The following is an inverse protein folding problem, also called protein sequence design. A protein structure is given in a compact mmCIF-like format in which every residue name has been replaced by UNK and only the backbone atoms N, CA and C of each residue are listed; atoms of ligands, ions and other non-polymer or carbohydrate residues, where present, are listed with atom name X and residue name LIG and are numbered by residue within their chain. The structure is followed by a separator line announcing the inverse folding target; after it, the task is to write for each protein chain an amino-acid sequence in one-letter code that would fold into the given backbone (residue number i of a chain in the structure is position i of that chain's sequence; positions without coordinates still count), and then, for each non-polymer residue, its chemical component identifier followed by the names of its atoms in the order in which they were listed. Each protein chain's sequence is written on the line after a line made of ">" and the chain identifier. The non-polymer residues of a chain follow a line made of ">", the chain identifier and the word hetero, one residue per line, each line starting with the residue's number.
data_IF_624390337454
#
_entry.id   IF_624390337454
#
_cell.length_a   1.000
_cell.length_b   1.000
_cell.length_c   1.000
_cell.angle_alpha   90.00
_cell.angle_beta   90.00
_cell.angle_gamma   90.00
#
_symmetry.space_group_name_H-M   'P 1'
#
loop_
_entity.id
_entity.type
_entity.pdbx_description
1 polymer ?
#
# COMPACT_ATOMS: atom_id res chain seq x y z
N UNK A 1 11.22 10.46 7.05
CA UNK A 1 11.77 9.80 7.85
C UNK A 1 12.83 8.52 7.87
N UNK A 2 13.91 8.33 8.11
CA UNK A 2 14.43 7.01 8.42
C UNK A 2 14.89 6.65 9.57
N UNK A 3 14.65 6.16 10.29
CA UNK A 3 15.00 6.55 12.21
C UNK A 3 16.13 5.37 11.90
N UNK A 4 17.45 6.13 12.52
CA UNK A 4 18.33 4.90 12.35
C UNK A 4 19.22 4.59 13.95
N UNK A 5 19.09 3.92 14.00
CA UNK A 5 20.23 4.12 15.26
C UNK A 5 21.37 2.63 14.66
N UNK A 6 22.31 3.08 15.41
CA UNK A 6 23.77 2.92 15.37
C UNK A 6 24.65 2.46 16.65
N UNK A 7 25.83 2.11 16.02
CA UNK A 7 26.89 1.70 17.20
C UNK A 7 25.58 1.44 18.85
N UNK A 8 26.68 1.45 20.01
CA UNK A 8 26.25 0.24 21.22
C UNK A 8 24.22 0.48 21.66
N UNK A 9 24.06 2.04 21.25
CA UNK A 9 22.26 1.70 21.31
C UNK A 9 21.26 0.51 20.72
N UNK A 10 22.10 0.34 19.41
CA UNK A 10 21.82 -0.77 18.24
C UNK A 10 21.57 -2.04 18.83
N UNK A 11 22.85 -2.01 19.39
CA UNK A 11 22.97 -3.39 20.10
C UNK A 11 22.25 -3.86 21.52
N UNK A 12 22.08 -3.06 22.35
CA UNK A 12 21.21 -2.64 23.18
C UNK A 12 19.64 -3.28 22.89
N UNK A 13 19.14 -2.15 21.90
CA UNK A 13 18.40 -2.83 21.51
C UNK A 13 17.70 -3.86 20.89
N UNK A 14 18.86 -4.79 20.14
CA UNK A 14 19.01 -5.59 19.76
C UNK A 14 18.77 -6.97 20.50
N UNK A 15 19.43 -6.68 21.66
CA UNK A 15 19.69 -7.12 22.77
C UNK A 15 18.09 -7.90 23.37
N UNK A 16 17.47 -6.55 23.87
CA UNK A 16 16.05 -6.75 24.29
C UNK A 16 15.24 -7.19 23.73
N UNK A 17 15.30 -7.18 21.77
CA UNK A 17 14.24 -7.87 21.01
C UNK A 17 14.48 -8.67 21.08
N UNK A 18 15.73 -9.32 20.58
CA UNK A 18 15.51 -10.66 20.91
C UNK A 18 15.39 -11.84 21.86
N UNK A 19 15.42 -11.16 23.15
CA UNK A 19 14.43 -12.29 24.15
C UNK A 19 12.84 -11.82 23.63
N UNK A 20 12.72 -11.17 22.33
CA UNK A 20 11.44 -11.68 22.46
C UNK A 20 10.83 -12.80 21.09
N UNK A 21 10.48 -13.41 20.68
CA UNK A 21 10.02 -14.48 19.77
C UNK A 21 9.65 -13.56 18.42
N UNK A 22 10.55 -14.16 17.85
CA UNK A 22 10.52 -12.96 16.28
C UNK A 22 11.08 -14.06 15.28
N UNK A 23 10.47 -13.42 13.83
CA UNK A 23 10.74 -14.03 12.62
C UNK A 23 11.85 -13.25 12.36
N UNK A 24 13.00 -12.13 13.33
CA UNK A 24 14.14 -12.02 13.07
C UNK A 24 15.06 -12.66 13.98
N UNK A 25 15.13 -13.45 14.72
CA UNK A 25 16.09 -13.58 15.93
C UNK A 25 17.31 -14.10 15.66
N UNK A 26 17.33 -14.79 14.32
CA UNK A 26 18.99 -14.64 13.88
C UNK A 26 19.61 -13.57 13.38
N UNK A 27 18.60 -12.81 13.10
CA UNK A 27 19.38 -11.46 12.57
C UNK A 27 19.60 -10.45 13.66
N UNK A 28 18.78 -10.45 14.77
CA UNK A 28 19.20 -9.74 16.07
C UNK A 28 20.32 -10.33 16.73
N UNK A 29 20.54 -11.24 16.48
CA UNK A 29 21.39 -12.03 17.21
C UNK A 29 22.52 -11.84 16.61
N UNK A 30 22.66 -11.65 15.10
CA UNK A 30 24.03 -10.92 14.71
C UNK A 30 24.29 -9.40 14.83
N UNK A 31 22.74 -8.68 15.00
CA UNK A 31 23.50 -7.54 15.52
C UNK A 31 23.72 -6.98 17.01
N UNK A 32 23.13 -7.84 18.16
CA UNK A 32 23.67 -7.96 19.31
C UNK A 32 25.42 -8.10 19.48
N UNK A 33 25.97 -8.88 18.91
CA UNK A 33 27.59 -9.52 18.53
C UNK A 33 28.09 -8.72 17.59
N UNK A 34 27.44 -7.89 17.03
CA UNK A 34 28.10 -7.11 15.46
C UNK A 34 29.47 -6.13 16.01
N UNK A 35 30.46 -7.28 15.12
CA UNK A 35 31.62 -6.66 15.16
C UNK A 35 31.82 -5.58 15.32
N UNK A 36 33.39 -4.86 15.66
CA UNK A 36 34.50 -3.93 15.48
C UNK A 36 35.04 -3.89 13.97
N UNK A 37 35.84 -5.27 13.90
CA UNK A 37 36.68 -5.18 12.94
C UNK A 37 36.00 -5.26 11.49
N UNK A 38 37.27 -4.98 10.57
CA UNK A 38 36.23 -4.76 9.43
C UNK A 38 35.54 -6.44 8.45
N UNK A 39 37.08 -7.25 8.59
CA UNK A 39 37.04 -8.15 8.08
C UNK A 39 35.45 -9.18 8.82
N UNK A 40 35.51 -8.93 9.99
CA UNK A 40 33.89 -9.84 11.05
C UNK A 40 33.20 -8.89 10.41
N UNK A 41 33.08 -7.52 10.11
CA UNK A 41 31.31 -7.31 9.78
C UNK A 41 31.27 -7.31 8.30
N UNK A 42 32.12 -7.88 7.47
CA UNK A 42 32.24 -8.28 6.11
C UNK A 42 30.95 -9.67 5.90
N UNK A 43 31.58 -10.57 7.03
CA UNK A 43 31.30 -12.18 7.41
C UNK A 43 29.82 -12.12 7.83
N UNK A 44 29.65 -10.55 8.82
CA UNK A 44 28.30 -10.67 9.84
C UNK A 44 27.48 -9.99 8.51
N UNK A 45 27.93 -9.33 7.60
CA UNK A 45 27.12 -8.56 6.92
C UNK A 45 26.52 -9.47 5.44
N UNK A 46 27.23 -10.29 4.91
CA UNK A 46 27.08 -11.12 4.39
C UNK A 46 25.68 -12.50 4.75
N UNK A 47 26.49 -13.04 6.11
CA UNK A 47 25.09 -13.82 7.03
C UNK A 47 24.09 -13.42 6.84
N UNK A 48 23.85 -12.05 7.10
CA UNK A 48 22.64 -11.24 7.44
C UNK A 48 21.97 -11.12 5.53
N UNK A 49 22.69 -11.13 4.84
CA UNK A 49 22.34 -10.80 3.23
C UNK A 49 21.45 -12.88 2.91
N UNK A 50 22.28 -13.45 3.35
CA UNK A 50 21.82 -14.88 3.52
C UNK A 50 20.48 -15.00 4.08
N UNK A 51 20.66 -14.78 5.33
CA UNK A 51 19.27 -14.62 6.02
C UNK A 51 18.17 -14.02 5.85
N UNK A 52 18.39 -13.01 4.86
CA UNK A 52 17.19 -12.10 3.93
C UNK A 52 17.52 -13.21 2.88
N UNK A 53 17.63 -13.73 2.11
CA UNK A 53 17.83 -14.50 1.49
C UNK A 53 16.73 -16.01 1.35
N UNK A 54 17.27 -16.01 1.99
CA UNK A 54 16.94 -17.91 2.88
C UNK A 54 15.15 -17.64 3.06
N UNK A 55 14.44 -18.42 1.68
CA UNK A 55 13.24 -18.13 1.47
C UNK A 55 12.81 -18.46 3.00
N UNK A 56 11.51 -17.62 3.19
CA UNK A 56 10.74 -18.75 4.43
C UNK A 56 9.92 -19.73 4.29
N UNK A 57 10.56 -20.62 3.72
CA UNK A 57 10.33 -22.24 3.66
C UNK A 57 9.54 -22.49 4.88
N UNK A 58 8.23 -22.95 4.80
CA UNK A 58 7.80 -23.28 6.44
C UNK A 58 6.72 -22.41 6.74
N UNK A 59 7.01 -20.77 6.71
CA UNK A 59 6.14 -19.89 7.03
C UNK A 59 4.77 -20.36 6.60
N UNK A 60 3.79 -20.22 8.02
CA UNK A 60 2.96 -20.27 8.15
C UNK A 60 2.00 -19.76 8.85
N UNK A 61 0.85 -18.51 8.06
CA UNK A 61 -0.44 -17.89 8.84
C UNK A 61 -1.46 -18.98 9.32
N UNK A 62 -1.47 -19.11 11.09
CA UNK A 62 -2.38 -19.69 11.76
C UNK A 62 -3.58 -19.45 12.68
N UNK A 63 -3.41 -17.64 12.56
CA UNK A 63 -4.30 -17.34 13.09
C UNK A 63 -4.70 -15.55 12.28
N UNK A 64 -6.19 -14.92 12.70
CA UNK A 64 -6.44 -13.91 12.08
C UNK A 64 -5.68 -12.60 12.94
N UNK A 65 -5.04 -12.98 14.68
CA UNK A 65 -4.33 -12.06 15.20
C UNK A 65 -2.97 -12.15 14.82
N UNK A 66 -2.58 -12.90 14.18
CA UNK A 66 -1.16 -12.51 13.24
C UNK A 66 -1.71 -11.83 12.38
N UNK A 67 -3.00 -12.31 11.50
CA UNK A 67 -3.14 -11.32 10.16
C UNK A 67 -2.98 -10.26 10.30
N UNK A 68 -4.17 -9.57 11.49
CA UNK A 68 -4.41 -8.14 12.25
C UNK A 68 -2.86 -7.57 12.19
N UNK A 69 -1.96 -7.90 13.01
CA UNK A 69 -0.65 -7.66 13.48
C UNK A 69 -0.02 -7.45 11.94
N UNK A 70 0.45 -8.59 11.11
CA UNK A 70 0.65 -8.39 9.62
C UNK A 70 0.04 -7.39 9.00
N UNK A 71 -0.76 -6.99 8.87
CA UNK A 71 -1.91 -5.94 8.24
C UNK A 71 -1.47 -4.76 8.55
N UNK A 72 -0.93 -4.26 9.72
CA UNK A 72 -0.81 -3.40 10.25
C UNK A 72 0.59 -2.71 10.34
N UNK A 73 1.50 -3.72 9.66
CA UNK A 73 2.54 -3.62 9.35
C UNK A 73 2.66 -3.03 7.70
N UNK A 74 2.19 -4.29 7.07
CA UNK A 74 2.22 -4.24 5.32
C UNK A 74 1.08 -3.49 4.64
N UNK A 75 -0.05 -3.89 5.27
CA UNK A 75 -1.09 -3.72 4.83
C UNK A 75 -1.62 -2.69 4.40
N UNK A 76 -2.81 -2.53 3.40
CA UNK A 76 -2.97 -1.37 2.83
C UNK A 76 -4.52 -1.18 2.50
N UNK A 77 -5.42 -0.15 2.86
CA UNK A 77 -6.72 -0.10 2.56
C UNK A 77 -7.10 0.92 1.66
N UNK A 78 -7.59 0.72 0.56
CA UNK A 78 -7.71 1.96 -0.47
C UNK A 78 -9.07 1.61 -0.53
N UNK A 79 -9.65 2.93 -1.66
CA UNK A 79 -10.94 3.46 -1.89
C UNK A 79 -10.71 3.75 -3.39
N UNK A 80 -10.82 2.84 -4.26
CA UNK A 80 -10.56 3.40 -6.09
C UNK A 80 -11.12 4.15 -6.21
N UNK A 81 -10.59 5.03 -6.87
CA UNK A 81 -11.64 6.72 -7.44
C UNK A 81 -12.54 6.10 -8.51
N UNK A 82 -12.47 4.51 -9.29
CA UNK A 82 -13.06 4.41 -10.48
C UNK A 82 -14.29 4.18 -10.40
N UNK A 83 -14.99 3.22 -8.80
CA UNK A 83 -15.85 2.88 -8.53
C UNK A 83 -15.79 2.54 -6.90
N UNK A 84 -17.00 2.52 -6.45
CA UNK A 84 -16.93 2.49 -4.83
C UNK A 84 -17.38 0.97 -4.47
N UNK A 85 -15.69 1.16 -4.49
CA UNK A 85 -15.32 -0.12 -3.72
C UNK A 85 -14.36 -0.16 -2.34
N UNK A 86 -14.14 -1.84 -2.24
CA UNK A 86 -13.12 -1.33 -0.72
C UNK A 86 -11.59 -2.57 -1.85
N UNK A 87 -10.62 -2.27 -1.48
CA UNK A 87 -9.44 -2.71 -1.92
C UNK A 87 -8.66 -3.11 -1.28
N UNK A 88 -7.86 -4.32 -0.74
CA UNK A 88 -6.77 -4.76 0.31
C UNK A 88 -5.74 -4.88 -0.41
N UNK A 89 -4.26 -4.69 -0.06
CA UNK A 89 -3.23 -5.15 -0.75
C UNK A 89 -2.28 -5.18 0.17
N UNK A 90 -1.59 -5.87 0.03
CA UNK A 90 -0.03 -6.04 0.95
C UNK A 90 1.24 -6.42 0.43
N UNK A 91 1.74 -5.25 0.51
CA UNK A 91 3.21 -6.16 -0.12
C UNK A 91 4.28 -6.75 0.70
N UNK A 92 4.92 -7.96 -0.34
CA UNK A 92 6.47 -8.31 0.72
C UNK A 92 7.50 -8.29 -0.59
N UNK A 93 8.67 -8.32 -0.02
CA UNK A 93 9.74 -9.12 -0.51
C UNK A 93 10.13 -10.64 -1.05
N UNK A 94 9.00 -10.96 0.18
CA UNK A 94 9.20 -12.81 0.22
C UNK A 94 7.95 -13.65 0.00
N UNK A 95 7.87 -13.67 -1.84
CA UNK A 95 6.60 -14.15 -1.87
C UNK A 95 5.92 -15.40 -1.15
N UNK A 96 6.52 -16.30 -0.41
CA UNK A 96 6.13 -17.64 -0.03
C UNK A 96 5.18 -16.76 1.46
N UNK A 97 6.00 -15.37 2.24
CA UNK A 97 4.80 -15.48 2.99
C UNK A 97 3.55 -14.72 2.65
N UNK A 98 3.21 -14.35 1.44
CA UNK A 98 2.16 -14.07 1.33
C UNK A 98 1.52 -14.94 0.28
N UNK A 99 2.27 -16.43 -0.32
CA UNK A 99 1.66 -17.92 -0.71
C UNK A 99 1.18 -17.72 0.91
N UNK A 100 1.31 -18.02 1.87
CA UNK A 100 0.80 -18.50 2.95
C UNK A 100 -0.38 -17.86 3.21
N UNK A 101 -0.35 -16.59 3.40
CA UNK A 101 -1.80 -15.67 3.53
C UNK A 101 -2.74 -15.96 2.51
N UNK A 102 -2.37 -15.94 1.27
CA UNK A 102 -3.08 -16.27 0.54
C UNK A 102 -3.65 -17.71 0.54
N UNK A 103 -3.26 -18.71 0.85
CA UNK A 103 -3.70 -19.87 1.62
C UNK A 103 -4.46 -19.93 2.75
N UNK A 104 -4.39 -19.12 3.82
CA UNK A 104 -4.92 -18.66 5.11
C UNK A 104 -6.37 -17.86 4.53
N UNK A 105 -6.47 -17.04 3.52
CA UNK A 105 -7.49 -16.57 3.04
C UNK A 105 -8.43 -16.94 2.18
N UNK A 106 -7.65 -17.90 1.11
CA UNK A 106 -8.75 -19.14 0.75
C UNK A 106 -8.89 -20.20 1.36
N UNK A 107 -8.65 -20.61 2.42
CA UNK A 107 -9.43 -21.23 3.62
C UNK A 107 -10.29 -20.76 4.17
N UNK A 108 -10.56 -19.34 4.38
CA UNK A 108 -11.85 -18.43 5.07
C UNK A 108 -12.74 -18.15 3.94
N UNK A 109 -12.68 -18.00 2.92
CA UNK A 109 -13.04 -17.64 2.07
C UNK A 109 -13.34 -19.07 0.87
N UNK A 110 -13.36 -19.77 0.35
CA UNK A 110 -13.37 -20.75 -0.62
C UNK A 110 -13.50 -20.18 -2.14
N UNK A 111 -14.61 -19.26 -1.74
CA UNK A 111 -15.34 -19.21 -3.52
C UNK A 111 -14.38 -17.94 -4.03
N UNK A 112 -13.50 -17.18 -3.34
CA UNK A 112 -12.46 -16.26 -3.64
C UNK A 112 -10.74 -16.82 -3.66
N UNK A 113 -10.19 -16.46 -4.37
CA UNK A 113 -8.93 -16.76 -4.41
C UNK A 113 -7.79 -15.24 -5.04
N UNK A 114 -7.22 -14.67 -3.70
CA UNK A 114 -6.82 -13.18 -4.19
C UNK A 114 -5.98 -13.37 -5.24
N UNK A 115 -5.46 -12.46 -5.57
CA UNK A 115 -4.65 -11.97 -7.39
C UNK A 115 -3.46 -11.92 -6.48
N UNK A 116 -2.40 -12.62 -6.87
CA UNK A 116 -0.68 -12.94 -6.83
C UNK A 116 -0.06 -12.07 -7.92
N UNK A 117 0.72 -10.82 -7.57
CA UNK A 117 1.60 -10.40 -9.16
C UNK A 117 2.81 -9.74 -8.44
N UNK A 118 4.06 -10.24 -9.45
CA UNK A 118 4.84 -8.88 -8.88
C UNK A 118 4.65 -7.96 -9.51
N UNK A 119 5.82 -6.93 -8.85
CA UNK A 119 5.78 -5.14 -8.97
C UNK A 119 7.27 -5.10 -8.93
N UNK A 120 7.63 -3.86 -9.31
CA UNK A 120 8.87 -3.34 -9.27
C UNK A 120 10.06 -4.10 -9.99
N UNK A 121 10.06 -4.48 -11.24
CA UNK A 121 10.93 -5.67 -11.58
C UNK A 121 11.02 -7.02 -10.82
N UNK A 122 10.30 -7.36 -9.92
CA UNK A 122 9.83 -8.89 -9.43
C UNK A 122 10.76 -7.89 -7.78
N UNK A 123 10.71 -6.93 -7.56
CA UNK A 123 11.41 -6.73 -6.30
C UNK A 123 10.67 -7.17 -4.65
N UNK A 124 9.17 -6.74 -5.38
CA UNK A 124 8.37 -6.48 -4.01
C UNK A 124 7.04 -7.51 -4.93
N UNK A 125 6.69 -8.63 -4.07
CA UNK A 125 5.45 -8.98 -4.56
C UNK A 125 4.01 -8.61 -3.32
N UNK A 126 3.03 -8.47 -4.80
CA UNK A 126 1.94 -7.91 -3.84
C UNK A 126 0.47 -8.96 -4.20
N UNK A 127 0.00 -8.74 -3.00
CA UNK A 127 -1.19 -10.21 -2.70
C UNK A 127 -2.47 -8.55 -2.82
N UNK A 128 -3.24 -8.84 -3.36
CA UNK A 128 -4.45 -7.94 -3.94
C UNK A 128 -6.26 -9.17 -4.15
N UNK A 129 -6.52 -8.58 -3.46
CA UNK A 129 -8.01 -8.63 -2.71
C UNK A 129 -9.00 -7.27 -3.02
N UNK A 130 -9.34 -7.59 -4.34
CA UNK A 130 -10.48 -6.36 -5.04
C UNK A 130 -12.31 -6.97 -5.11
N UNK A 131 -12.21 -7.73 -4.80
CA UNK A 131 -13.72 -7.79 -4.22
C UNK A 131 -14.32 -7.22 -3.40
N UNK A 132 -14.80 -6.24 -3.33
CA UNK A 132 -15.51 -5.55 -2.22
C UNK A 132 -16.24 -6.16 -0.79
N UNK A 133 -17.17 -7.25 -1.40
CA UNK A 133 -17.58 -7.63 -0.15
C UNK A 133 -16.82 -8.91 0.50
N UNK A 134 -15.79 -9.54 -0.21
CA UNK A 134 -14.83 -10.38 0.68
C UNK A 134 -13.34 -9.40 1.27
N UNK A 135 -13.12 -8.33 0.64
CA UNK A 135 -12.22 -7.06 1.52
C UNK A 135 -13.06 -7.05 3.09
N UNK A 136 -14.48 -6.30 2.69
CA UNK A 136 -15.08 -6.22 3.95
C UNK A 136 -15.11 -6.91 4.98
N UNK A 137 -15.31 -8.50 4.64
CA UNK A 137 -14.92 -9.48 5.56
C UNK A 137 -14.23 -9.86 6.01
N UNK A 138 -12.88 -9.44 5.31
CA UNK A 138 -11.23 -9.74 5.76
C UNK A 138 -11.31 -8.65 6.97
N UNK A 139 -11.43 -7.23 6.62
CA UNK A 139 -11.57 -6.33 7.28
C UNK A 139 -12.20 -6.85 8.59
N UNK A 140 -13.85 -7.17 8.66
CA UNK A 140 -14.38 -7.30 9.75
C UNK A 140 -13.47 -7.88 10.85
N UNK A 141 -13.00 -9.09 10.17
CA UNK A 141 -12.51 -10.08 10.78
C UNK A 141 -10.95 -9.74 11.63
N UNK A 142 -10.32 -8.92 10.25
CA UNK A 142 -9.05 -7.91 11.17
C UNK A 142 -9.56 -7.10 12.61
N UNK A 143 -10.86 -6.50 12.51
CA UNK A 143 -10.86 -5.52 13.76
C UNK A 143 -11.20 -6.17 14.45
N UNK A 144 -11.92 -7.63 14.57
CA UNK A 144 -12.84 -7.98 15.69
C UNK A 144 -11.33 -8.67 16.19
N UNK A 145 -10.34 -9.07 15.30
CA UNK A 145 -8.95 -10.26 15.59
C UNK A 145 -7.85 -8.83 16.55
N UNK A 146 -8.10 -7.75 16.71
CA UNK A 146 -6.95 -6.44 17.16
C UNK A 146 -6.24 -5.87 15.91
N UNK A 147 -7.07 -5.72 14.56
CA UNK A 147 -6.51 -4.53 13.84
C UNK A 147 -6.74 -2.92 15.02
N UNK A 148 -5.06 -2.84 14.99
CA UNK A 148 -4.84 -1.62 15.55
C UNK A 148 -4.35 -0.45 15.08
N UNK A 149 -3.19 -0.29 14.23
CA UNK A 149 -2.98 1.04 13.32
C UNK A 149 -3.95 1.48 12.46
N UNK A 150 -4.53 -0.17 11.76
CA UNK A 150 -5.08 0.44 10.91
C UNK A 150 -6.60 0.52 10.77
N UNK A 151 -7.16 0.41 12.18
CA UNK A 151 -8.59 -0.10 12.64
C UNK A 151 -9.76 0.90 12.05
N UNK A 152 -9.25 2.56 12.26
CA UNK A 152 -9.70 3.12 11.71
C UNK A 152 -10.42 3.47 10.54
N UNK A 153 -9.40 3.30 9.26
CA UNK A 153 -8.95 3.28 8.04
C UNK A 153 -9.96 1.82 7.48
N UNK A 154 -9.56 1.05 8.31
CA UNK A 154 -10.78 -0.35 8.10
C UNK A 154 -12.30 0.18 8.30
N UNK A 155 -12.64 0.89 9.46
CA UNK A 155 -14.26 1.37 9.43
C UNK A 155 -14.78 2.41 8.54
N UNK A 156 -14.33 3.35 7.92
CA UNK A 156 -14.27 3.73 7.02
C UNK A 156 -14.24 3.29 5.80
N UNK A 157 -13.87 2.26 5.14
CA UNK A 157 -13.81 1.60 4.28
C UNK A 157 -15.08 0.63 4.18
N UNK A 158 -15.28 0.20 5.47
CA UNK A 158 -16.61 -0.88 5.69
C UNK A 158 -17.72 -0.09 4.91
N UNK A 159 -17.56 1.47 5.62
CA UNK A 159 -18.95 1.93 5.54
C UNK A 159 -18.97 2.93 3.87
N UNK A 160 -18.25 2.34 3.31
CA UNK A 160 -18.30 2.86 1.65
C UNK A 160 -19.42 2.22 1.00
N UNK A 161 -20.30 3.06 0.68
CA UNK A 161 -21.35 3.25 -0.42
C UNK A 161 -21.79 4.07 -1.29
N UNK A 162 -22.09 3.67 -2.84
CA UNK A 162 -22.30 4.84 -4.11
C UNK A 162 -22.63 5.90 -3.16
N UNK A 163 -23.54 6.40 -2.32
CA UNK A 163 -23.95 7.68 -2.06
C UNK A 163 -22.84 8.28 -1.90
N UNK A 164 -21.78 7.74 -1.02
CA UNK A 164 -21.02 8.37 0.30
C UNK A 164 -19.55 8.10 -0.42
N UNK A 165 -19.49 7.61 -1.42
CA UNK A 165 -17.97 7.23 -2.16
C UNK A 165 -16.58 8.25 -2.02
N UNK A 166 -16.96 9.43 -2.17
CA UNK A 166 -16.17 10.58 -2.81
C UNK A 166 -15.68 10.78 -1.05
N UNK A 167 -16.91 10.77 0.07
CA UNK A 167 -16.39 11.49 1.19
C UNK A 167 -15.81 10.88 1.54
N UNK A 168 -16.32 8.93 1.52
CA UNK A 168 -15.58 8.04 2.81
C UNK A 168 -14.23 7.77 2.07
N UNK A 169 -13.56 8.27 0.52
CA UNK A 169 -12.17 7.94 -0.04
C UNK A 169 -11.67 9.51 0.21
N UNK A 170 -12.33 10.57 0.71
CA UNK A 170 -11.58 11.93 1.52
C UNK A 170 -11.44 11.65 3.02
N UNK A 171 -12.13 11.34 3.93
CA UNK A 171 -12.12 10.96 5.24
C UNK A 171 -10.84 9.79 5.25
N UNK A 172 -10.47 8.91 4.31
CA UNK A 172 -9.47 7.62 4.06
C UNK A 172 -8.21 8.68 4.07
N UNK A 173 -8.54 9.24 3.52
CA UNK A 173 -7.01 10.27 2.59
C UNK A 173 -6.55 11.03 3.69
N UNK A 174 -7.82 11.34 5.16
CA UNK A 174 -7.30 12.48 6.12
C UNK A 174 -5.85 11.86 7.13
N UNK A 175 -6.73 10.14 7.28
CA UNK A 175 -5.88 9.32 8.12
C UNK A 175 -4.90 8.63 7.75
N UNK A 176 -4.88 7.86 6.55
CA UNK A 176 -3.67 7.64 5.79
C UNK A 176 -2.51 8.38 5.51
N UNK A 177 -1.17 7.85 5.44
CA UNK A 177 -0.09 8.78 5.53
C UNK A 177 -0.20 9.58 3.91
N UNK A 178 0.56 10.56 4.31
CA UNK A 178 0.19 11.72 3.48
C UNK A 178 1.49 11.08 2.16
N UNK A 179 2.49 10.19 1.74
CA UNK A 179 2.69 9.74 0.38
C UNK A 179 2.01 9.78 -0.40
N UNK A 180 0.96 9.59 -0.50
CA UNK A 180 0.10 9.88 -1.65
C UNK A 180 -0.86 11.42 -1.70
N UNK A 181 -0.61 12.40 -0.87
CA UNK A 181 -1.51 13.64 -1.08
C UNK A 181 -1.82 14.69 -2.13
N UNK A 182 -0.38 14.99 -2.69
CA UNK A 182 -0.45 15.73 -3.80
C UNK A 182 -0.70 14.75 -5.24
N UNK A 183 -0.56 13.08 -5.22
CA UNK A 183 -0.91 12.63 -6.09
C UNK A 183 -2.66 12.06 -6.31
N UNK A 184 -3.42 12.71 -4.74
CA UNK A 184 -4.82 12.79 -5.32
C UNK A 184 -5.46 13.80 -6.21
N UNK A 185 -6.51 13.06 -6.74
CA UNK A 185 -7.52 13.61 -7.38
C UNK A 185 -8.68 14.04 -6.66
N UNK A 186 -9.32 15.38 -7.13
CA UNK A 186 -10.72 15.88 -6.94
C UNK A 186 -11.87 15.36 -7.27
N UNK A 187 -12.99 15.69 -7.13
CA UNK A 187 -14.18 14.87 -7.60
C UNK A 187 -14.14 15.33 -9.24
N UNK A 188 -13.68 16.08 -9.64
CA UNK A 188 -13.60 16.37 -11.03
C UNK A 188 -12.65 15.15 -11.89
N UNK A 189 -11.39 15.37 -10.30
CA UNK A 189 -10.61 14.38 -11.11
C UNK A 189 -10.77 12.82 -11.23
N UNK A 190 -11.87 12.67 -10.60
CA UNK A 190 -12.03 11.47 -10.50
C UNK A 190 -13.00 11.30 -11.57
N UNK A 191 -13.94 12.22 -11.81
CA UNK A 191 -14.85 12.09 -13.32
C UNK A 191 -14.16 11.81 -14.29
N UNK A 192 -13.28 12.68 -14.83
CA UNK A 192 -12.54 12.95 -15.91
C UNK A 192 -11.88 11.34 -15.77
N UNK A 193 -10.72 10.72 -14.73
CA UNK A 193 -10.00 9.42 -14.55
C UNK A 193 -11.37 8.28 -15.24
N UNK A 194 -12.42 8.19 -14.60
CA UNK A 194 -13.52 7.19 -15.40
C UNK A 194 -13.80 7.29 -16.60
N UNK A 195 -14.00 8.92 -17.20
CA UNK A 195 -14.23 9.03 -18.61
C UNK A 195 -13.35 8.52 -19.19
N UNK A 196 -11.74 8.73 -19.44
CA UNK A 196 -10.46 7.98 -19.46
C UNK A 196 -10.95 6.66 -19.87
N UNK A 197 -11.40 5.76 -18.25
CA UNK A 197 -11.02 4.65 -18.22
C UNK A 197 -12.10 4.19 -19.02
N UNK A 198 -13.39 4.22 -19.34
CA UNK A 198 -14.65 3.87 -19.99
C UNK A 198 -14.07 4.25 -21.43
N UNK A 199 -13.65 5.11 -22.28
CA UNK A 199 -12.94 5.55 -23.86
C UNK A 199 -12.35 4.16 -23.83
N UNK A 200 -11.16 4.25 -23.34
CA UNK A 200 -10.18 2.83 -23.17
C UNK A 200 -10.70 2.16 -23.42
N UNK A 201 -11.73 1.32 -22.98
CA UNK A 201 -12.29 0.15 -22.71
C UNK A 201 -13.22 0.23 -24.07
N UNK A 202 -14.03 0.84 -24.32
CA UNK A 202 -14.72 0.95 -25.38
C UNK A 202 -13.64 0.95 -26.89
N UNK A 203 -12.38 1.47 -26.55
CA UNK A 203 -11.43 1.44 -27.81
C UNK A 203 -11.01 0.11 -27.87
N UNK A 204 -10.68 -0.59 -26.69
CA UNK A 204 -10.16 -1.80 -26.86
C UNK A 204 -11.12 -3.07 -27.43
N UNK A 205 -12.58 -3.16 -27.14
CA UNK A 205 -13.38 -3.72 -27.74
C UNK A 205 -13.45 -3.73 -29.00
N UNK A 206 -13.80 -2.24 -29.32
CA UNK A 206 -13.49 -1.85 -30.71
C UNK A 206 -12.47 -2.46 -31.66
N UNK A 207 -11.35 -2.52 -31.50
CA UNK A 207 -9.91 -2.78 -32.22
C UNK A 207 -10.30 -4.55 -31.57
N UNK A 208 -10.83 -5.54 -30.90
CA UNK A 208 -11.15 -6.69 -30.79
C UNK A 208 -11.99 -7.39 -31.80
N UNK A 209 -13.37 -6.07 -32.11
CA UNK A 209 -14.51 -6.47 -33.02
C UNK A 209 -14.48 -6.20 -34.49
N UNK A 210 -12.40 -5.78 -34.94
CA UNK A 210 -12.34 -5.42 -36.29
C UNK A 210 -13.45 -4.03 -36.15
N UNK A 211 -13.19 -2.78 -35.53
CA UNK A 211 -14.55 -1.83 -35.68
C UNK A 211 -13.62 -1.10 -36.85
N UNK A 212 -14.10 -0.08 -37.89
CA UNK A 212 -13.61 1.19 -38.39
C UNK A 212 -12.72 1.57 -38.34
N UNK A 213 -11.58 1.79 -38.42
CA UNK A 213 -10.21 2.96 -38.69
C UNK A 213 -10.64 4.12 -38.26
N UNK A 214 -11.55 4.44 -38.27
CA UNK A 214 -12.18 6.00 -38.20
C UNK A 214 -12.69 6.02 -36.50
N UNK A 215 -13.68 5.63 -36.33
CA UNK A 215 -14.10 5.56 -35.04
C UNK A 215 -12.70 5.12 -33.70
N UNK A 216 -12.47 4.71 -34.17
CA UNK A 216 -10.95 4.11 -33.18
C UNK A 216 -9.88 5.47 -33.05
N UNK A 217 -9.85 5.75 -34.29
CA UNK A 217 -8.98 7.10 -34.46
C UNK A 217 -9.47 8.34 -33.39
N UNK A 218 -11.06 8.27 -33.62
CA UNK A 218 -11.60 9.19 -32.89
C UNK A 218 -11.60 9.42 -31.45
N UNK A 219 -12.42 8.07 -31.49
CA UNK A 219 -11.97 7.53 -29.51
C UNK A 219 -10.29 7.42 -29.19
N UNK A 220 -9.47 7.44 -29.98
CA UNK A 220 -7.99 7.43 -29.52
C UNK A 220 -7.76 8.83 -29.04
N UNK A 221 -8.34 10.04 -29.75
CA UNK A 221 -8.19 11.53 -30.18
C UNK A 221 -8.41 12.09 -29.10
N UNK A 222 -10.15 11.47 -28.56
CA UNK A 222 -10.96 12.15 -27.47
C UNK A 222 -9.69 11.37 -26.06
N UNK A 223 -9.35 10.23 -25.59
CA UNK A 223 -8.38 9.72 -24.65
C UNK A 223 -7.72 10.41 -24.45
N UNK A 224 -6.90 10.93 -25.89
CA UNK A 224 -5.71 12.10 -25.56
C UNK A 224 -5.84 13.44 -25.18
N UNK A 225 -6.82 13.99 -25.77
CA UNK A 225 -7.37 15.13 -24.58
C UNK A 225 -7.88 15.11 -23.78
N UNK A 226 -8.44 14.16 -23.24
CA UNK A 226 -9.49 14.32 -22.10
C UNK A 226 -7.38 13.97 -21.19
N UNK A 227 -6.72 12.95 -21.39
CA UNK A 227 -5.19 12.98 -20.61
C UNK A 227 -4.94 14.49 -20.61
N UNK A 228 -4.68 14.77 -21.68
CA UNK A 228 -3.79 16.52 -21.66
C UNK A 228 -4.24 17.47 -20.43
N UNK A 229 -5.70 17.30 -20.72
CA UNK A 229 -6.72 18.21 -19.88
C UNK A 229 -6.35 17.69 -18.47
N UNK A 230 -6.48 15.91 -17.73
CA UNK A 230 -6.52 15.42 -16.66
C UNK A 230 -5.17 15.89 -16.50
N UNK A 231 -3.82 15.85 -16.59
CA UNK A 231 -2.59 16.19 -16.78
C UNK A 231 -2.56 17.74 -16.14
N UNK A 232 -3.16 18.70 -16.94
CA UNK A 232 -2.93 19.79 -16.23
C UNK A 232 -3.32 20.29 -15.44
N UNK A 233 -4.86 19.99 -15.35
CA UNK A 233 -5.37 20.26 -14.16
C UNK A 233 -5.35 20.07 -12.71
N UNK A 234 -4.26 18.30 -12.56
CA UNK A 234 -3.99 17.58 -11.85
C UNK A 234 -2.61 18.59 -11.25
N UNK A 235 -2.02 18.71 -12.09
CA UNK A 235 -0.64 19.87 -11.89
C UNK A 235 -1.06 21.49 -11.39
N UNK A 236 -2.03 21.72 -11.44
CA UNK A 236 -3.07 22.83 -11.61
C UNK A 236 -3.28 22.69 -9.60
N UNK A 237 -3.98 21.80 -9.49
CA UNK A 237 -4.53 21.14 -7.87
C UNK A 237 -3.19 21.33 -7.44
N UNK A 238 -2.11 20.12 -7.86
CA UNK A 238 -1.06 20.05 -7.16
C UNK A 238 -0.55 21.30 -6.29
N UNK A 239 -0.37 22.30 -7.41
CA UNK A 239 0.49 23.77 -6.75
C UNK A 239 -0.54 24.51 -6.25
N UNK A 240 -1.47 24.07 -6.13
CA UNK A 240 -2.55 25.05 -5.27
C UNK A 240 -2.35 24.30 -4.07
N UNK A 241 -2.61 23.22 -3.63
CA UNK A 241 -2.35 22.31 -2.72
C UNK A 241 -0.60 21.99 -1.96
N UNK A 242 0.40 22.17 -2.64
CA UNK A 242 1.35 22.94 -1.95
C UNK A 242 1.82 24.18 -2.06
N UNK A 243 1.24 25.43 -2.30
CA UNK A 243 1.29 26.90 -2.04
C UNK A 243 0.34 26.72 -0.80
N UNK A 244 -0.77 26.08 -0.60
CA UNK A 244 -1.47 25.76 1.02
C UNK A 244 -0.82 25.69 2.24
N UNK A 245 0.03 24.21 1.61
CA UNK A 245 0.86 23.80 3.06
C UNK A 245 1.67 24.73 3.27
N UNK A 246 2.85 25.25 2.25
CA UNK A 246 3.38 26.19 2.40
C UNK A 246 3.59 27.43 3.05
N UNK A 247 2.06 27.55 3.12
CA UNK A 247 1.93 28.79 3.35
C UNK A 247 1.22 28.44 5.41
N UNK A 248 0.85 27.40 5.23
CA UNK A 248 0.49 26.70 6.60
C UNK A 248 1.80 26.94 7.32
N UNK A 249 2.68 25.62 7.05
CA UNK A 249 4.50 25.98 7.39
C UNK A 249 5.05 26.79 7.77
N UNK A 250 4.53 28.17 6.65
CA UNK A 250 5.57 29.34 7.01
C UNK A 250 4.55 29.53 8.24
N UNK A 251 3.47 29.99 7.99
CA UNK A 251 2.67 30.48 9.45
C UNK A 251 2.75 29.69 11.20
N UNK A 252 3.14 28.44 11.09
CA UNK A 252 3.67 27.43 12.02
C UNK A 252 5.34 28.05 12.60
N UNK A 253 6.27 27.77 11.56
CA UNK A 253 7.34 28.49 11.81
C UNK A 253 7.63 29.94 12.84
N UNK A 254 6.94 30.64 12.12
CA UNK A 254 6.84 31.68 12.45
C UNK A 254 6.31 31.99 14.13
N UNK A 255 6.20 30.94 14.46
CA UNK A 255 5.37 30.84 16.09
C UNK A 255 6.43 30.32 16.77
N UNK A 256 7.37 29.64 16.34
CA UNK A 256 8.44 28.86 17.15
C UNK A 256 9.71 29.96 17.60
N UNK A 257 9.92 30.93 16.95
CA UNK A 257 10.66 31.76 17.26
C UNK A 257 10.53 33.06 17.96
N UNK A 258 9.49 33.17 18.72
CA UNK A 258 8.89 33.77 18.87
C UNK A 258 8.42 33.31 21.05
N UNK A 259 9.13 32.09 21.90
CA UNK A 259 9.22 32.24 22.50
C UNK A 259 11.13 32.02 23.21
#
# INVERSE_FOLDING_TARGET
>A
LSWRISGQGARDAATVLCQLPSMKQEQLSIATRWARGADERESMANRLRELKLADSSGFSVESWEYLAGFFDAEGCIRIPVAYPGVLLQIGQKHPSVLLSVKRWIAKACPTYTPSFFSARNGRVHVLHVSKTAVSRFILERLIDSGLLQKRRAAEIALGVEDSNHLLSRQRLAGIVGNQGRYRRLDADGCGRARKIARLQKRLHKLRKAGGTTTEAQDLHAEIEHLQQQHASLTALATLSTLRADIRQMLRQGARRDGL
#
